data_IF_353535892305
#
_entry.id   IF_353535892305
#
_cell.length_a   1.000
_cell.length_b   1.000
_cell.length_c   1.000
_cell.angle_alpha   90.00
_cell.angle_beta   90.00
_cell.angle_gamma   90.00
#
_symmetry.space_group_name_H-M   'P 1'
#
loop_
_entity.id
_entity.type
_entity.pdbx_description
1 polymer ?
#
# COMPACT_ATOMS: atom_id res chain seq x y z
N UNK A 1 18.71 25.98 16.23
CA UNK A 1 17.81 25.80 15.12
C UNK A 1 18.35 24.21 15.04
N UNK A 2 17.33 23.64 15.49
CA UNK A 2 16.73 22.27 15.79
C UNK A 2 16.67 21.65 14.37
N UNK A 3 17.80 21.06 13.57
CA UNK A 3 18.07 20.21 12.55
C UNK A 3 16.99 18.69 12.56
N UNK A 4 15.49 18.70 12.66
CA UNK A 4 14.67 17.81 12.51
C UNK A 4 15.22 17.09 11.83
N UNK A 5 15.71 15.49 12.81
CA UNK A 5 16.45 14.57 12.24
C UNK A 5 15.31 14.02 11.15
N UNK A 6 15.51 14.12 9.82
CA UNK A 6 14.87 13.30 8.60
C UNK A 6 14.95 12.31 8.89
N UNK A 7 13.88 11.46 10.33
CA UNK A 7 13.52 10.23 10.34
C UNK A 7 12.95 10.41 9.33
N UNK A 8 13.23 9.45 8.40
CA UNK A 8 12.85 8.60 7.27
C UNK A 8 11.69 7.39 7.79
N UNK A 9 10.40 7.42 7.71
CA UNK A 9 9.83 6.64 8.04
C UNK A 9 9.02 5.79 6.81
N UNK A 10 10.04 4.56 6.48
CA UNK A 10 9.31 4.51 5.24
C UNK A 10 8.01 2.83 5.68
N UNK A 11 7.56 2.65 6.78
CA UNK A 11 6.78 2.09 7.34
C UNK A 11 5.64 3.48 6.89
N UNK A 12 5.22 4.07 7.66
CA UNK A 12 4.35 5.39 7.80
C UNK A 12 3.96 5.27 5.75
N UNK A 13 5.23 5.27 5.05
CA UNK A 13 5.10 5.55 3.83
C UNK A 13 4.19 4.09 3.05
N UNK A 14 4.55 3.05 2.89
CA UNK A 14 4.35 2.08 2.69
C UNK A 14 2.73 2.21 3.22
N UNK A 15 2.15 2.38 4.30
CA UNK A 15 0.80 2.68 4.93
C UNK A 15 -0.16 3.68 4.02
N UNK A 16 0.71 4.91 3.64
CA UNK A 16 -0.14 5.70 2.48
C UNK A 16 -0.42 4.74 1.34
N UNK A 17 0.91 4.13 0.68
CA UNK A 17 0.59 3.72 -0.65
C UNK A 17 0.02 2.90 -0.52
N UNK A 18 -0.66 1.85 0.98
CA UNK A 18 -2.17 1.24 0.43
C UNK A 18 -3.19 1.98 0.72
N UNK A 19 -3.14 3.12 1.01
CA UNK A 19 -4.29 3.97 1.31
C UNK A 19 -4.66 4.48 -0.27
N UNK A 20 -4.09 4.58 -1.12
CA UNK A 20 -4.22 5.63 -2.14
C UNK A 20 -4.73 4.30 -3.06
N UNK A 21 -4.12 3.22 -2.77
CA UNK A 21 -4.65 2.42 -3.66
C UNK A 21 -6.23 1.47 -3.15
N UNK A 22 -6.34 1.49 -1.91
CA UNK A 22 -7.71 1.65 -1.45
C UNK A 22 -8.55 2.33 -2.05
N UNK A 23 -8.54 3.41 -2.27
CA UNK A 23 -8.91 4.64 -2.77
C UNK A 23 -9.28 4.29 -4.50
N UNK A 24 -8.91 3.85 -4.80
CA UNK A 24 -8.84 3.46 -6.56
C UNK A 24 -8.00 4.40 -7.39
N UNK A 25 -7.29 5.22 -6.39
CA UNK A 25 -6.46 6.29 -7.39
C UNK A 25 -5.43 5.40 -7.86
N UNK A 26 -5.12 6.25 -9.32
CA UNK A 26 -3.52 5.97 -9.89
C UNK A 26 -1.97 5.78 -8.81
N UNK A 27 -1.35 5.33 -9.37
CA UNK A 27 -0.15 5.63 -8.53
C UNK A 27 0.75 6.71 -9.03
N UNK A 28 0.28 7.50 -9.63
CA UNK A 28 0.66 8.80 -9.71
C UNK A 28 -0.11 9.57 -9.53
N UNK A 29 0.51 11.39 -8.75
CA UNK A 29 1.76 11.36 -8.86
C UNK A 29 2.52 10.81 -7.30
N UNK A 30 3.60 10.02 -7.18
CA UNK A 30 4.07 9.66 -5.45
C UNK A 30 4.54 10.62 -5.15
N UNK A 31 4.51 10.97 -4.36
CA UNK A 31 4.80 12.30 -3.24
C UNK A 31 6.53 12.05 -3.20
N UNK A 32 6.75 11.51 -2.90
CA UNK A 32 8.52 11.27 -2.24
C UNK A 32 9.28 11.30 -3.72
N UNK A 33 10.36 11.80 -3.43
CA UNK A 33 11.89 12.23 -4.29
C UNK A 33 11.78 10.75 -4.98
N UNK A 34 11.67 10.37 -6.75
CA UNK A 34 11.91 9.52 -7.14
C UNK A 34 13.14 8.67 -6.42
N UNK A 35 13.40 7.75 -6.58
CA UNK A 35 14.93 6.37 -5.66
C UNK A 35 15.27 6.75 -4.38
N UNK A 36 13.97 7.61 -3.64
CA UNK A 36 14.54 7.88 -2.21
C UNK A 36 13.62 6.18 -1.78
N UNK A 37 14.20 6.24 -0.54
CA UNK A 37 13.55 4.88 0.18
C UNK A 37 12.18 4.91 0.59
N UNK A 38 11.44 6.23 0.67
CA UNK A 38 10.21 6.76 0.92
C UNK A 38 9.28 6.15 -0.62
N UNK A 39 9.63 6.76 -1.56
CA UNK A 39 9.18 6.30 -2.81
C UNK A 39 9.40 4.99 -3.38
N UNK A 40 9.92 3.93 -2.57
CA UNK A 40 10.12 2.59 -2.69
C UNK A 40 9.77 1.85 -1.84
N UNK A 41 9.00 2.08 -0.65
CA UNK A 41 8.27 2.02 0.60
C UNK A 41 6.87 2.35 0.05
N UNK A 42 6.92 3.71 -0.75
CA UNK A 42 4.76 4.04 -0.74
C UNK A 42 4.80 3.05 -2.21
N UNK A 43 5.93 2.37 -3.03
CA UNK A 43 5.50 1.91 -4.30
C UNK A 43 4.97 0.61 -3.77
N UNK A 44 6.11 0.26 -2.70
CA UNK A 44 5.72 -1.13 -1.94
C UNK A 44 4.18 -1.59 -1.48
N UNK A 45 3.65 -0.54 -0.60
CA UNK A 45 2.15 -0.32 -0.06
C UNK A 45 1.05 -0.36 -1.53
N UNK A 46 1.73 0.78 -2.45
CA UNK A 46 0.39 0.67 -3.49
C UNK A 46 0.48 -0.62 -4.20
N UNK A 47 1.88 -1.34 -4.43
CA UNK A 47 1.82 -2.67 -4.71
C UNK A 47 1.04 -3.58 -4.59
N UNK A 48 1.41 -3.82 -3.31
CA UNK A 48 0.83 -4.89 -1.93
C UNK A 48 -0.49 -4.88 -2.48
N UNK A 49 -0.78 -6.37 -3.29
CA UNK A 49 -2.39 -6.89 -3.57
C UNK A 49 -1.97 -7.88 -1.88
N UNK A 50 -3.21 -7.14 -1.20
CA UNK A 50 -3.68 -8.26 -0.06
C UNK A 50 -4.09 -9.49 -0.92
N UNK A 51 -3.26 -10.66 -0.45
CA UNK A 51 -3.63 -11.66 -1.42
C UNK A 51 -5.36 -12.39 -1.33
N UNK A 52 -5.78 -11.54 -1.67
CA UNK A 52 -8.00 -11.39 -1.73
C UNK A 52 -7.61 -12.69 -2.15
N UNK A 53 -7.76 -13.60 -0.92
CA UNK A 53 -8.65 -15.05 -1.21
C UNK A 53 -9.88 -15.00 -1.49
N UNK A 54 -10.44 -14.93 -2.54
CA UNK A 54 -11.86 -15.57 -2.70
C UNK A 54 -11.96 -16.49 -1.70
N UNK A 55 -11.94 -16.84 -0.88
CA UNK A 55 -13.26 -17.45 0.04
C UNK A 55 -14.36 -16.86 -0.38
N UNK A 56 -14.75 -17.35 -1.33
CA UNK A 56 -16.17 -18.09 -2.18
C UNK A 56 -16.10 -19.44 -1.90
N UNK A 57 -16.25 -19.69 -0.73
CA UNK A 57 -17.26 -21.14 -0.51
C UNK A 57 -18.32 -20.96 -1.07
N UNK A 58 -18.26 -20.90 -2.35
CA UNK A 58 -19.81 -21.26 -3.25
C UNK A 58 -19.78 -23.11 -2.52
N UNK A 59 -20.48 -23.52 -1.39
CA UNK A 59 -21.28 -25.07 -1.56
C UNK A 59 -22.52 -24.36 -0.82
N UNK A 60 -23.84 -24.01 -1.90
CA UNK A 60 -24.81 -24.33 -2.19
C UNK A 60 -24.70 -25.65 -2.93
N UNK A 61 -23.93 -26.47 -1.98
CA UNK A 61 -24.60 -28.39 -2.62
C UNK A 61 -24.26 -29.06 -1.06
N UNK A 62 -25.00 -29.20 -0.34
CA UNK A 62 -25.89 -30.76 -0.54
C UNK A 62 -27.45 -30.79 -0.27
N UNK A 63 -28.26 -30.46 -0.96
CA UNK A 63 -29.52 -30.91 -1.07
C UNK A 63 -29.70 -32.55 -0.24
N UNK A 64 -30.49 -33.05 0.72
CA UNK A 64 -31.14 -34.00 1.00
C UNK A 64 -31.45 -33.70 2.39
#
# INVERSE_FOLDING_TARGET
MIKENQIEYPLKTWIEGHYVRDRGKPQEPCPYRHGSAMALAWHGGWWHREQSKPTKKSQDEIRD
#
